data_IF_351457482285
#
_entry.id   IF_351457482285
#
_cell.length_a   1.000
_cell.length_b   1.000
_cell.length_c   1.000
_cell.angle_alpha   90.00
_cell.angle_beta   90.00
_cell.angle_gamma   90.00
#
_symmetry.space_group_name_H-M   'P 1'
#
loop_
_entity.id
_entity.type
_entity.pdbx_description
1 polymer ?
#
# COMPACT_ATOMS: atom_id res chain seq x y z
N UNK A 1 -15.69 -40.43 -5.03
CA UNK A 1 -15.45 -39.61 -4.01
C UNK A 1 -15.09 -38.45 -5.47
N UNK A 2 -16.62 -37.97 -5.92
CA UNK A 2 -16.00 -36.66 -6.77
C UNK A 2 -14.91 -35.32 -6.24
N UNK A 3 -14.04 -35.52 -6.94
CA UNK A 3 -12.67 -34.46 -6.87
C UNK A 3 -13.57 -33.14 -6.86
N UNK A 4 -13.32 -32.44 -5.80
CA UNK A 4 -14.11 -31.37 -4.74
C UNK A 4 -13.10 -30.14 -5.82
N UNK A 5 -13.31 -29.09 -6.22
CA UNK A 5 -13.30 -28.18 -6.47
C UNK A 5 -12.46 -26.99 -5.88
N UNK A 6 -11.43 -27.05 -5.69
CA UNK A 6 -10.83 -26.06 -5.24
C UNK A 6 -10.52 -24.44 -5.53
N UNK A 7 -11.06 -23.39 -4.81
CA UNK A 7 -10.71 -22.08 -5.19
C UNK A 7 -10.09 -21.39 -4.15
N UNK A 8 -9.24 -20.68 -4.96
CA UNK A 8 -8.13 -20.09 -3.74
C UNK A 8 -8.94 -18.39 -3.92
N UNK A 9 -9.08 -17.61 -2.88
CA UNK A 9 -10.07 -16.57 -3.78
C UNK A 9 -9.19 -15.87 -2.13
N UNK A 10 -8.57 -14.73 -3.09
CA UNK A 10 -7.71 -13.18 -1.97
C UNK A 10 -8.54 -12.66 -1.55
N UNK A 11 -8.07 -12.01 0.10
CA UNK A 11 -8.70 -11.25 0.76
C UNK A 11 -9.22 -10.12 0.08
N UNK A 12 -10.49 -9.64 -0.02
CA UNK A 12 -10.68 -7.90 -0.74
C UNK A 12 -10.84 -7.01 0.22
N UNK A 13 -10.42 -5.72 -0.86
CA UNK A 13 -10.38 -4.67 0.36
C UNK A 13 -11.96 -3.79 -0.52
N UNK A 14 -12.63 -2.98 0.45
CA UNK A 14 -14.00 -1.84 0.26
C UNK A 14 -13.09 -1.70 -0.99
N UNK A 15 -12.79 -1.67 -2.75
CA UNK A 15 -11.72 -1.18 -3.17
C UNK A 15 -12.82 0.38 -3.62
N UNK A 16 -14.25 0.68 -3.67
CA UNK A 16 -14.43 2.31 -3.47
C UNK A 16 -14.44 3.35 -2.68
N UNK A 17 -13.77 2.92 -1.30
CA UNK A 17 -13.44 3.75 -0.13
C UNK A 17 -11.83 4.34 -0.85
N UNK A 18 -10.84 4.16 -1.75
CA UNK A 18 -9.70 4.32 -2.05
C UNK A 18 -9.54 4.96 -3.65
N UNK A 19 -10.90 5.16 -3.98
CA UNK A 19 -10.93 5.52 -5.54
C UNK A 19 -10.63 6.99 -5.33
N UNK A 20 -8.82 7.07 -6.05
CA UNK A 20 -8.73 8.64 -6.09
C UNK A 20 -9.74 9.91 -6.54
N UNK A 21 -9.41 10.91 -5.72
CA UNK A 21 -10.56 12.06 -5.26
C UNK A 21 -9.11 13.03 -5.05
N UNK A 22 -9.19 13.73 -6.28
CA UNK A 22 -8.40 15.36 -6.05
C UNK A 22 -9.14 16.18 -5.39
N UNK A 23 -10.09 16.64 -4.76
CA UNK A 23 -10.57 17.24 -3.68
C UNK A 23 -10.21 16.72 -2.50
N UNK A 24 -10.50 15.55 -2.09
CA UNK A 24 -10.10 14.79 -1.01
C UNK A 24 -8.10 14.66 -0.77
N UNK A 25 -7.42 14.53 -1.94
CA UNK A 25 -6.19 15.01 -1.93
C UNK A 25 -6.05 16.60 -1.64
N UNK A 26 -6.34 17.03 -1.97
CA UNK A 26 -6.35 18.28 -1.62
C UNK A 26 -6.88 19.14 -0.43
N UNK A 27 -8.00 18.93 0.06
CA UNK A 27 -8.54 19.22 1.59
C UNK A 27 -7.28 18.14 2.22
N UNK A 28 -7.08 17.03 2.08
CA UNK A 28 -6.02 16.32 3.06
C UNK A 28 -4.15 16.64 3.36
N UNK A 29 -4.25 17.45 2.16
CA UNK A 29 -2.75 18.27 2.05
C UNK A 29 -2.82 19.20 2.70
N UNK A 30 -3.57 20.07 2.53
CA UNK A 30 -4.04 21.25 3.29
C UNK A 30 -3.88 20.84 5.12
N UNK A 31 -4.83 19.93 5.57
CA UNK A 31 -5.16 19.69 6.56
C UNK A 31 -3.79 19.16 7.01
N UNK A 32 -3.24 18.73 6.65
CA UNK A 32 -1.84 17.79 6.77
C UNK A 32 -0.32 18.83 6.66
N UNK A 33 -0.68 20.36 5.98
CA UNK A 33 0.05 21.04 5.74
C UNK A 33 1.56 20.97 4.97
N UNK A 34 0.53 19.79 4.19
CA UNK A 34 1.67 19.41 2.81
C UNK A 34 1.74 19.73 1.62
N UNK A 35 1.17 21.27 1.35
CA UNK A 35 1.20 22.22 0.18
C UNK A 35 2.67 22.20 -0.49
N UNK A 36 3.43 21.74 -1.37
CA UNK A 36 4.57 21.71 -2.02
C UNK A 36 5.36 20.66 -1.84
N UNK A 37 4.73 20.05 -0.93
CA UNK A 37 5.69 18.25 -0.30
C UNK A 37 5.52 17.65 -1.26
N UNK A 38 6.87 16.89 -1.11
CA UNK A 38 6.70 15.13 -1.90
C UNK A 38 6.35 14.37 -0.85
N UNK A 39 5.47 13.87 -0.65
CA UNK A 39 5.06 12.68 0.53
C UNK A 39 5.09 11.47 0.05
N UNK A 40 6.02 10.75 0.82
CA UNK A 40 6.39 8.94 0.54
C UNK A 40 5.36 9.02 1.97
N UNK A 41 4.42 7.68 1.54
CA UNK A 41 3.66 7.00 2.50
C UNK A 41 3.93 5.83 2.97
N UNK A 42 3.56 4.87 4.39
CA UNK A 42 3.78 4.12 4.55
C UNK A 42 2.39 3.48 5.75
N UNK A 43 1.67 2.62 5.23
CA UNK A 43 1.25 2.05 6.04
C UNK A 43 1.11 0.60 6.49
N UNK A 44 1.34 0.41 7.64
CA UNK A 44 1.63 -0.91 8.68
C UNK A 44 1.89 -0.95 9.87
N UNK A 45 1.76 -2.11 10.23
CA UNK A 45 2.11 -2.14 11.92
C UNK A 45 3.91 -2.06 12.08
N UNK A 46 4.14 -1.29 13.20
CA UNK A 46 5.78 -1.29 13.56
C UNK A 46 6.46 -2.74 14.16
N UNK A 47 6.56 -3.92 13.61
CA UNK A 47 7.18 -4.73 13.78
C UNK A 47 8.35 -5.43 12.40
N UNK A 48 8.85 -6.22 12.77
CA UNK A 48 9.93 -6.78 11.99
C UNK A 48 9.95 -6.77 10.99
N UNK A 49 8.53 -7.30 10.04
CA UNK A 49 8.74 -7.30 8.59
C UNK A 49 8.39 -6.64 7.99
N UNK A 50 7.65 -5.19 8.05
CA UNK A 50 7.58 -4.15 7.31
C UNK A 50 9.03 -3.62 7.54
N UNK A 51 10.15 -3.96 7.95
CA UNK A 51 11.20 -3.28 7.59
C UNK A 51 11.47 -1.94 7.94
N UNK A 52 11.13 -0.99 8.77
CA UNK A 52 11.15 0.16 8.71
C UNK A 52 12.40 0.73 9.20
N UNK A 53 13.20 0.04 9.36
CA UNK A 53 14.86 0.36 9.38
C UNK A 53 15.16 0.83 8.09
N UNK A 54 14.86 -0.10 6.57
CA UNK A 54 15.79 0.12 5.81
C UNK A 54 14.65 1.15 5.05
N UNK A 55 13.31 1.29 4.88
CA UNK A 55 12.06 2.20 4.95
C UNK A 55 12.72 3.79 5.65
N UNK A 56 13.48 4.32 6.54
CA UNK A 56 13.84 5.24 7.23
C UNK A 56 15.87 5.10 6.33
N UNK A 57 16.23 4.53 6.00
CA UNK A 57 17.54 4.47 4.74
C UNK A 57 17.18 5.20 3.78
N UNK A 58 15.77 4.59 3.27
CA UNK A 58 15.48 4.95 1.72
C UNK A 58 14.76 6.18 1.98
N UNK A 59 14.11 6.93 2.84
CA UNK A 59 13.64 8.27 3.52
C UNK A 59 14.56 9.46 3.07
N UNK A 60 15.69 8.79 3.75
CA UNK A 60 16.76 9.28 4.50
C UNK A 60 17.56 9.86 2.81
N UNK A 61 17.80 8.97 1.60
CA UNK A 61 18.42 9.22 0.76
C UNK A 61 17.67 10.13 -0.48
N UNK A 62 16.27 10.05 -0.17
CA UNK A 62 15.38 10.85 -0.28
C UNK A 62 15.72 12.04 0.34
N UNK A 63 15.45 12.40 1.13
CA UNK A 63 15.61 13.77 1.94
C UNK A 63 17.04 14.39 1.27
N UNK A 64 17.82 14.04 1.47
CA UNK A 64 19.19 14.38 0.98
C UNK A 64 19.03 15.30 -0.24
N UNK A 65 18.78 14.57 -1.64
CA UNK A 65 18.32 15.20 -2.58
C UNK A 65 17.09 16.37 -2.74
N UNK A 66 15.65 15.70 -1.99
CA UNK A 66 14.97 17.09 -2.05
C UNK A 66 14.34 16.93 -0.35
N UNK A 67 14.56 18.17 -0.32
CA UNK A 67 14.60 19.06 1.13
C UNK A 67 12.94 18.99 1.30
N UNK A 68 12.35 18.97 0.54
CA UNK A 68 10.71 19.13 0.44
C UNK A 68 10.01 17.71 0.78
N UNK A 69 10.78 16.89 0.80
CA UNK A 69 10.24 15.50 1.03
C UNK A 69 9.84 15.13 2.43
N UNK A 70 8.33 14.46 2.65
CA UNK A 70 8.17 13.92 3.88
C UNK A 70 7.64 12.55 4.05
N UNK A 71 7.70 11.97 5.23
CA UNK A 71 7.35 10.86 5.05
C UNK A 71 6.47 10.58 6.00
N UNK A 72 5.55 9.71 5.91
CA UNK A 72 4.04 9.95 6.63
C UNK A 72 4.19 8.58 6.93
N UNK A 73 3.70 7.68 8.42
CA UNK A 73 4.35 6.81 8.70
C UNK A 73 2.71 6.33 9.92
N UNK A 74 1.99 5.72 9.11
CA UNK A 74 0.58 5.05 9.58
C UNK A 74 0.84 3.41 10.56
N UNK A 75 0.12 3.24 11.64
CA UNK A 75 -0.01 2.49 12.20
C UNK A 75 1.03 2.43 13.39
N UNK A 76 1.35 1.39 14.52
CA UNK A 76 1.30 1.27 15.72
C UNK A 76 2.31 -0.26 15.95
N UNK A 77 2.40 0.01 17.10
CA UNK A 77 3.78 -1.54 17.02
C UNK A 77 4.67 -1.32 17.96
N UNK A 78 5.03 -2.64 18.16
CA UNK A 78 6.38 -2.80 19.44
C UNK A 78 7.83 -1.56 19.11
N UNK A 79 7.93 -2.08 17.83
CA UNK A 79 9.04 -0.88 17.25
C UNK A 79 9.20 0.78 16.84
N UNK A 80 8.09 0.97 17.19
CA UNK A 80 7.78 2.72 17.25
C UNK A 80 8.94 3.36 17.42
N UNK A 81 8.95 3.35 19.03
CA UNK A 81 9.65 4.04 19.33
C UNK A 81 11.36 3.90 19.00
N UNK A 82 11.65 2.93 19.31
CA UNK A 82 13.21 2.14 17.74
C UNK A 82 13.39 2.95 16.68
N UNK A 83 12.27 2.89 15.97
CA UNK A 83 12.16 3.65 14.76
C UNK A 83 11.98 4.90 14.43
N UNK A 84 11.41 5.98 15.71
CA UNK A 84 11.39 7.37 15.92
C UNK A 84 13.20 7.89 16.54
N UNK A 85 13.47 6.92 17.23
CA UNK A 85 15.26 7.15 17.54
C UNK A 85 15.61 6.89 16.33
N UNK A 86 15.93 6.37 15.39
CA UNK A 86 16.72 6.51 14.50
C UNK A 86 16.17 7.11 14.05
N UNK A 87 15.29 7.82 13.10
CA UNK A 87 15.05 9.14 12.49
C UNK A 87 15.89 10.03 12.96
N UNK A 88 15.54 10.49 14.56
CA UNK A 88 16.52 11.40 14.97
C UNK A 88 17.81 11.05 14.97
N UNK A 89 18.62 9.70 14.89
CA UNK A 89 20.18 9.62 14.59
C UNK A 89 20.17 9.86 13.40
N UNK A 90 19.23 9.50 12.14
CA UNK A 90 19.27 10.16 11.05
C UNK A 90 19.62 11.65 10.33
N UNK A 91 18.49 12.22 12.02
CA UNK A 91 18.79 14.14 11.16
C UNK A 91 17.47 14.14 10.75
N UNK A 92 16.92 13.24 10.54
CA UNK A 92 15.37 13.58 9.57
C UNK A 92 14.24 13.88 10.65
N UNK A 93 14.05 13.78 12.01
CA UNK A 93 13.14 13.35 12.49
C UNK A 93 12.10 14.93 12.08
N UNK A 94 12.52 15.91 12.00
CA UNK A 94 11.47 16.92 11.17
C UNK A 94 11.03 16.35 9.80
N UNK A 95 10.99 15.39 9.46
CA UNK A 95 10.87 15.42 8.09
C UNK A 95 9.60 14.02 8.04
N UNK A 96 9.80 13.11 9.30
CA UNK A 96 8.84 12.22 9.46
C UNK A 96 8.14 12.27 10.67
N UNK A 97 6.80 11.86 9.87
CA UNK A 97 5.44 12.10 10.69
C UNK A 97 4.69 10.56 10.98
N UNK A 98 4.80 10.18 12.48
CA UNK A 98 4.44 9.12 12.99
C UNK A 98 2.87 9.44 13.77
N UNK A 99 1.71 8.94 12.74
CA UNK A 99 0.54 9.48 12.76
C UNK A 99 -0.06 8.18 13.11
N UNK A 100 0.30 7.31 13.82
CA UNK A 100 -0.36 5.93 15.04
C UNK A 100 -1.31 5.11 14.32
N UNK A 101 -2.44 5.13 14.00
CA UNK A 101 -3.29 4.46 13.74
C UNK A 101 -4.70 5.13 13.62
N UNK A 102 -5.14 4.80 12.16
CA UNK A 102 -6.17 6.34 11.64
C UNK A 102 -7.41 5.21 11.27
N UNK A 103 -8.46 5.85 11.59
CA UNK A 103 -9.88 5.16 11.06
C UNK A 103 -10.01 5.12 9.56
N UNK A 104 -9.73 6.10 8.97
CA UNK A 104 -9.87 6.74 7.32
C UNK A 104 -8.62 6.96 6.88
N UNK A 105 -7.67 5.33 6.84
CA UNK A 105 -6.84 5.48 6.01
C UNK A 105 -6.77 5.47 4.43
N UNK A 106 -7.65 5.94 4.12
CA UNK A 106 -8.11 6.11 2.78
C UNK A 106 -8.09 7.14 2.23
N UNK A 107 -8.29 8.13 2.86
CA UNK A 107 -7.98 9.65 3.47
C UNK A 107 -6.41 9.86 3.20
N UNK A 108 -5.68 9.48 4.19
CA UNK A 108 -4.10 9.60 3.53
C UNK A 108 -3.52 9.47 2.38
N UNK A 109 -4.23 7.76 1.81
CA UNK A 109 -3.65 7.89 0.62
C UNK A 109 -3.58 8.90 -0.35
N UNK A 110 -5.00 9.43 -0.26
CA UNK A 110 -4.82 10.78 -0.93
C UNK A 110 -3.86 11.65 -1.09
N UNK A 111 -3.61 11.83 -0.07
CA UNK A 111 -2.15 12.80 0.38
C UNK A 111 -0.93 12.86 0.20
N UNK A 112 -0.74 11.12 -0.27
CA UNK A 112 0.46 10.38 -0.77
C UNK A 112 0.95 10.95 -1.84
N UNK A 113 1.98 11.11 -2.65
CA UNK A 113 3.10 11.31 -3.96
C UNK A 113 3.23 9.59 -4.29
N UNK A 114 3.72 8.95 -3.33
CA UNK A 114 4.75 7.27 -3.50
C UNK A 114 3.91 6.77 -1.93
N UNK A 115 4.01 5.29 -2.33
CA UNK A 115 3.80 4.35 -1.48
C UNK A 115 5.02 3.93 -1.61
N UNK A 116 6.04 3.54 -0.55
CA UNK A 116 6.74 3.10 -0.14
C UNK A 116 6.76 1.69 1.08
N UNK A 117 7.15 0.26 0.56
CA UNK A 117 6.89 -0.86 1.08
C UNK A 117 7.85 -1.75 1.13
N UNK A 118 9.22 -1.28 1.63
CA UNK A 118 10.09 -2.92 1.62
C UNK A 118 10.45 -3.33 2.84
N UNK A 119 8.90 -3.67 2.93
CA UNK A 119 8.65 -5.47 3.80
C UNK A 119 9.55 -6.73 3.29
N UNK A 120 10.26 -7.26 4.63
CA UNK A 120 10.84 -8.95 4.06
C UNK A 120 9.97 -9.49 4.02
N UNK A 121 8.65 -9.92 4.19
CA UNK A 121 7.52 -10.54 3.98
C UNK A 121 6.25 -10.17 4.25
N UNK A 122 5.58 -11.06 3.11
CA UNK A 122 4.24 -10.49 3.52
C UNK A 122 3.59 -11.66 2.57
N UNK A 123 2.08 -12.23 3.17
CA UNK A 123 1.37 -12.86 2.22
C UNK A 123 0.95 -12.25 1.18
N UNK A 124 -0.07 -11.47 1.27
CA UNK A 124 -0.74 -10.84 0.50
C UNK A 124 -1.34 -8.77 1.07
N UNK A 125 -0.08 -8.15 1.15
CA UNK A 125 -0.55 -7.14 1.63
C UNK A 125 -1.75 -5.76 0.93
N UNK A 126 -3.14 -5.80 2.01
CA UNK A 126 -4.15 -5.37 1.36
C UNK A 126 -3.86 -3.31 1.17
N UNK A 127 -2.56 -3.23 1.88
CA UNK A 127 -2.32 -1.99 2.16
C UNK A 127 -1.62 -1.52 0.59
N UNK A 128 -0.76 -2.33 -0.12
CA UNK A 128 -0.79 -2.02 -1.49
C UNK A 128 -1.88 -2.22 -2.96
N UNK A 129 -2.69 -3.05 -2.50
CA UNK A 129 -3.89 -3.02 -3.27
C UNK A 129 -4.59 -1.62 -3.09
N UNK A 130 -5.07 -1.11 -1.68
CA UNK A 130 -5.42 -0.12 -1.55
C UNK A 130 -4.95 1.56 -2.25
N UNK A 131 -3.55 1.16 -2.33
CA UNK A 131 -2.67 1.87 -2.81
C UNK A 131 -2.53 2.50 -4.33
N UNK A 132 -2.60 1.15 -5.07
CA UNK A 132 -2.96 1.02 -6.40
C UNK A 132 -4.38 1.41 -6.48
N UNK A 133 -5.56 1.19 -6.02
CA UNK A 133 -6.93 1.89 -6.20
C UNK A 133 -7.23 2.80 -5.68
N UNK A 134 -5.89 3.75 -5.10
CA UNK A 134 -6.03 5.05 -4.93
C UNK A 134 -5.51 5.72 -6.19
N UNK A 135 -4.44 5.22 -6.82
CA UNK A 135 -3.66 5.50 -8.65
C UNK A 135 -2.33 5.71 -7.83
N UNK A 136 -1.98 5.34 -6.69
CA UNK A 136 -0.58 5.41 -6.34
C UNK A 136 0.99 4.53 -7.03
N UNK A 137 1.49 4.81 -7.05
CA UNK A 137 3.32 4.31 -7.76
C UNK A 137 3.64 3.80 -6.12
N UNK A 138 4.11 2.38 -6.43
CA UNK A 138 3.87 1.47 -5.13
C UNK A 138 5.33 0.77 -5.63
N UNK A 139 6.45 1.39 -4.69
CA UNK A 139 7.46 0.48 -4.69
C UNK A 139 7.63 -0.08 -3.41
N UNK A 140 7.71 -1.34 -4.06
CA UNK A 140 7.34 -2.38 -2.78
C UNK A 140 9.07 -3.68 -3.08
N UNK A 141 9.21 -4.69 -2.16
CA UNK A 141 10.27 -5.24 -2.03
C UNK A 141 9.74 -6.60 -2.87
N UNK A 142 11.20 -7.26 -3.80
CA UNK A 142 10.48 -8.49 -4.82
C UNK A 142 10.12 -9.82 -3.69
N UNK A 143 10.79 -9.58 -2.23
CA UNK A 143 9.99 -10.70 -1.66
C UNK A 143 8.64 -11.08 -1.28
N UNK A 144 7.71 -10.17 -1.79
CA UNK A 144 6.50 -10.34 -1.67
C UNK A 144 5.57 -10.60 -2.84
N UNK A 145 4.67 -11.39 -2.72
CA UNK A 145 3.94 -11.93 -3.86
C UNK A 145 3.43 -11.24 -5.13
N UNK A 146 4.21 -11.80 -6.14
CA UNK A 146 3.67 -10.79 -7.47
C UNK A 146 1.82 -10.49 -8.01
N UNK A 147 1.21 -11.40 -7.18
CA UNK A 147 0.07 -11.08 -7.26
C UNK A 147 -0.24 -9.69 -7.01
N UNK A 148 0.10 -9.55 -5.81
CA UNK A 148 -0.46 -7.97 -5.52
C UNK A 148 -0.05 -6.89 -6.47
N UNK A 149 0.53 -7.25 -7.51
CA UNK A 149 0.83 -6.69 -8.97
C UNK A 149 0.18 -6.34 -10.05
N UNK A 150 -1.40 -5.36 -9.39
CA UNK A 150 -2.62 -5.93 -10.05
C UNK A 150 -2.70 -4.37 -11.03
N UNK A 151 -1.63 -3.31 -10.66
CA UNK A 151 -1.30 -2.13 -11.83
C UNK A 151 -0.38 -2.26 -11.94
N UNK A 152 -0.19 -1.41 -13.81
CA UNK A 152 1.14 -0.89 -13.61
C UNK A 152 1.92 0.48 -12.83
N UNK A 153 0.95 0.50 -11.92
CA UNK A 153 2.03 1.41 -11.18
C UNK A 153 2.45 0.66 -9.58
N UNK A 154 2.53 -0.68 -9.98
CA UNK A 154 3.50 -1.51 -9.11
C UNK A 154 4.79 -1.78 -9.86
N UNK A 155 6.12 -1.70 -8.79
CA UNK A 155 7.28 -1.79 -9.05
C UNK A 155 7.78 -2.54 -7.72
N UNK A 156 8.34 -4.43 -8.10
CA UNK A 156 9.00 -4.80 -7.24
C UNK A 156 10.23 -4.54 -7.35
N UNK A 157 11.13 -4.03 -6.24
CA UNK A 157 12.41 -4.06 -6.26
C UNK A 157 12.92 -4.88 -4.67
N UNK A 158 14.34 -5.12 -5.52
CA UNK A 158 15.34 -5.96 -4.60
C UNK A 158 15.94 -5.48 -3.27
N UNK A 159 15.52 -6.48 -1.93
CA UNK A 159 16.07 -5.63 -0.92
C UNK A 159 17.80 -5.85 -1.27
N UNK A 160 18.36 -6.88 -1.91
CA UNK A 160 19.91 -6.63 -1.93
C UNK A 160 20.29 -5.21 -2.92
N UNK A 161 19.52 -4.64 -3.37
CA UNK A 161 19.72 -2.85 -3.50
C UNK A 161 19.99 -2.09 -2.28
N UNK A 162 20.72 -1.29 -2.43
CA UNK A 162 21.11 -0.33 -1.92
C UNK A 162 19.81 0.92 -1.53
N UNK A 163 19.90 1.57 -0.40
CA UNK A 163 18.65 2.43 -0.05
C UNK A 163 19.05 3.54 -0.82
N UNK A 164 19.88 3.91 -1.58
CA UNK A 164 20.34 5.15 -2.52
C UNK A 164 19.37 4.61 -3.57
N UNK A 165 19.46 3.31 -4.42
CA UNK A 165 19.35 2.80 -5.69
C UNK A 165 17.75 3.10 -5.05
N UNK A 166 17.16 2.63 -4.01
CA UNK A 166 15.57 2.96 -4.25
C UNK A 166 15.58 3.83 -4.19
N UNK A 167 16.03 5.20 -3.60
CA UNK A 167 15.72 6.55 -3.51
C UNK A 167 15.64 7.08 -4.60
N UNK A 168 16.57 6.97 -5.66
CA UNK A 168 16.77 7.33 -7.24
C UNK A 168 15.84 6.60 -7.98
N UNK A 169 15.23 5.29 -7.87
CA UNK A 169 14.06 4.29 -8.48
C UNK A 169 13.11 5.78 -8.38
N UNK A 170 12.78 5.74 -7.43
CA UNK A 170 11.56 6.66 -6.36
C UNK A 170 11.40 7.94 -7.37
N UNK A 171 12.86 8.81 -6.94
CA UNK A 171 12.66 10.29 -7.50
C UNK A 171 12.53 9.98 -9.18
N UNK A 172 12.95 9.35 -10.07
CA UNK A 172 13.21 9.20 -11.21
C UNK A 172 11.98 8.91 -11.69
N UNK A 173 11.09 8.35 -11.04
CA UNK A 173 9.38 8.23 -11.35
C UNK A 173 8.40 8.46 -10.44
N UNK A 174 8.95 9.88 -9.75
CA UNK A 174 7.90 10.80 -9.27
C UNK A 174 7.15 11.42 -9.62
N UNK A 175 7.50 11.78 -10.95
CA UNK A 175 5.99 12.73 -11.76
C UNK A 175 5.05 11.29 -12.81
N UNK A 176 3.82 11.47 -12.57
CA UNK A 176 3.10 11.03 -13.18
C UNK A 176 1.61 11.80 -13.27
N UNK A 177 0.65 10.91 -14.10
CA UNK A 177 -0.67 11.77 -13.95
C UNK A 177 -1.01 10.50 -12.76
N UNK A 178 -2.05 11.05 -11.89
CA UNK A 178 -2.97 10.24 -11.11
C UNK A 178 -4.02 9.89 -11.04
N UNK A 179 -4.63 8.94 -11.88
CA UNK A 179 -5.62 7.97 -11.57
C UNK A 179 -6.51 7.19 -10.75
N UNK A 180 -7.36 7.41 -10.24
CA UNK A 180 -8.07 5.97 -9.93
C UNK A 180 -7.98 4.65 -10.55
N UNK A 181 -7.70 3.67 -9.86
CA UNK A 181 -7.25 2.17 -10.62
C UNK A 181 -8.65 1.21 -10.16
N UNK A 182 -9.68 1.38 -9.92
CA UNK A 182 -10.72 0.75 -9.49
C UNK A 182 -11.32 -0.55 -10.03
N UNK A 183 -11.26 -0.38 -11.62
CA UNK A 183 -11.44 -0.94 -12.74
C UNK A 183 -10.30 -2.43 -12.97
N UNK A 184 -9.12 -2.17 -12.76
CA UNK A 184 -8.65 -3.27 -13.03
C UNK A 184 -8.42 -3.99 -11.41
N UNK A 185 -8.65 -2.91 -10.36
CA UNK A 185 -9.00 -3.79 -8.90
C UNK A 185 -10.04 -4.93 -8.97
N UNK A 186 -11.12 -4.64 -9.49
CA UNK A 186 -12.19 -5.34 -9.93
C UNK A 186 -11.73 -6.49 -10.28
N UNK A 187 -11.33 -6.37 -11.71
CA UNK A 187 -11.05 -7.22 -12.63
C UNK A 187 -10.06 -7.98 -11.90
N UNK A 188 -9.13 -7.88 -11.29
CA UNK A 188 -8.20 -8.71 -10.60
C UNK A 188 -8.53 -9.51 -9.34
N UNK A 189 -10.37 -9.50 -8.93
CA UNK A 189 -11.07 -10.31 -7.75
C UNK A 189 -10.51 -9.78 -6.24
N UNK A 190 -9.75 -8.12 -6.48
CA UNK A 190 -9.92 -7.79 -4.97
C UNK A 190 -10.78 -6.57 -4.31
N UNK A 191 -11.54 -6.50 -5.13
CA UNK A 191 -13.20 -5.75 -4.80
C UNK A 191 -13.90 -7.23 -4.10
N UNK A 192 -14.39 -6.26 -3.21
CA UNK A 192 -15.15 -7.14 -2.09
C UNK A 192 -16.30 -7.39 -2.81
N UNK A 193 -17.43 -6.51 -3.15
CA UNK A 193 -18.43 -6.52 -4.13
C UNK A 193 -18.35 -7.80 -5.25
N UNK A 194 -17.57 -7.34 -6.05
CA UNK A 194 -17.13 -8.72 -6.40
C UNK A 194 -16.95 -10.01 -6.03
N UNK A 195 -16.32 -9.97 -4.91
CA UNK A 195 -16.32 -11.34 -4.34
C UNK A 195 -17.45 -11.99 -3.75
N UNK A 196 -18.03 -10.96 -2.64
CA UNK A 196 -19.78 -11.46 -2.55
C UNK A 196 -20.30 -11.87 -3.91
N UNK A 197 -20.51 -11.57 -4.59
CA UNK A 197 -20.92 -12.23 -5.85
C UNK A 197 -20.69 -13.42 -6.13
N UNK A 198 -18.83 -13.91 -6.11
CA UNK A 198 -18.52 -14.82 -6.62
C UNK A 198 -18.77 -15.96 -5.55
N UNK A 199 -19.20 -15.45 -4.37
CA UNK A 199 -19.30 -16.51 -3.49
C UNK A 199 -20.71 -16.87 -3.42
N UNK A 200 -21.86 -16.01 -3.84
CA UNK A 200 -23.09 -16.02 -4.08
C UNK A 200 -23.36 -17.03 -5.29
N UNK A 201 -22.42 -17.33 -6.11
CA UNK A 201 -22.53 -17.99 -7.22
C UNK A 201 -21.78 -19.65 -7.21
N UNK A 202 -20.68 -19.35 -5.66
CA UNK A 202 -20.33 -20.87 -5.70
C UNK A 202 -21.04 -21.47 -4.57
N UNK A 203 -22.05 -21.22 -4.26
CA UNK A 203 -23.34 -21.39 -3.16
C UNK A 203 -24.37 -21.76 -3.31
N UNK A 204 -24.81 -20.93 -4.29
CA UNK A 204 -25.99 -21.00 -5.09
C UNK A 204 -26.51 -22.23 -5.78
N UNK A 205 -25.21 -22.73 -6.28
CA UNK A 205 -24.91 -23.84 -7.70
C UNK A 205 -24.98 -25.23 -6.94
N UNK A 206 -24.97 -25.22 -5.36
CA UNK A 206 -24.52 -26.37 -4.58
C UNK A 206 -26.04 -26.73 -3.99
N UNK A 207 -27.11 -25.81 -3.73
CA UNK A 207 -28.03 -25.73 -3.42
C UNK A 207 -28.78 -26.49 -4.90
N UNK A 208 -28.65 -26.23 -6.01
CA UNK A 208 -28.92 -27.20 -7.49
C UNK A 208 -28.52 -28.49 -7.68
N UNK A 209 -27.92 -28.79 -7.07
CA UNK A 209 -26.78 -30.22 -6.99
C UNK A 209 -27.47 -31.42 -6.12
N UNK A 210 -28.34 -30.62 -4.64
CA UNK A 210 -28.56 -31.64 -3.88
C UNK A 210 -30.57 -31.90 -4.18
N UNK A 211 -30.99 -31.37 -4.98
CA UNK A 211 -32.36 -31.50 -5.55
C UNK A 211 -32.36 -32.43 -6.46
N UNK A 212 -31.43 -32.94 -7.09
CA UNK A 212 -30.97 -33.85 -8.86
C UNK A 212 -30.96 -35.03 -7.95
N UNK A 213 -30.28 -35.67 -6.58
CA UNK A 213 -29.90 -37.16 -6.40
C UNK A 213 -31.64 -37.16 -5.98
N UNK A 214 -32.56 -37.76 -6.37
CA UNK A 214 -33.60 -38.25 -5.54
C UNK A 214 -34.61 -39.35 -6.77
#
# INVERSE_FOLDING_TARGET
VKKGRTEVIPNAIDAKKYVYDAAVREEMRRRLKLEGKFVIGHVGSFRSPKNHVFLLQIFFEIYKRQKNAVLLLLGEGVLMETVKKQAEELGIAQAVFFLGNQAEVSRYYQAFDYLLFPSLYEGLPGTVVEAQTAGLRCLISDTITQEVGITDLTTFYSLQKTAAEWADYIIAHSAYERTGRLLEVKRAGFDIEEQAKRYQEIYGGIDDDADNVS
#
